data_IF_816404756595
#
_entry.id   IF_816404756595
#
_cell.length_a   1.000
_cell.length_b   1.000
_cell.length_c   1.000
_cell.angle_alpha   90.00
_cell.angle_beta   90.00
_cell.angle_gamma   90.00
#
_symmetry.space_group_name_H-M   'P 1'
#
loop_
_entity.id
_entity.type
_entity.pdbx_description
1 polymer ?
#
# COMPACT_ATOMS: atom_id res chain seq x y z
N UNK A 1 51.43 93.44 38.50
CA UNK A 1 49.89 93.35 38.45
C UNK A 1 49.49 92.11 37.60
N UNK A 2 48.91 91.10 37.90
CA UNK A 2 48.18 89.92 37.53
C UNK A 2 49.03 89.20 37.40
N UNK A 3 49.12 88.03 38.35
CA UNK A 3 49.14 86.67 38.88
C UNK A 3 48.42 85.85 37.26
N UNK A 4 49.16 84.80 37.06
CA UNK A 4 48.33 83.91 35.84
C UNK A 4 49.12 82.64 36.86
N UNK A 5 47.65 81.70 37.43
CA UNK A 5 47.86 80.74 38.01
C UNK A 5 47.62 79.36 37.12
N UNK A 6 49.18 78.89 36.84
CA UNK A 6 48.70 76.80 36.20
C UNK A 6 48.03 76.35 36.79
N UNK A 7 46.94 76.04 35.84
CA UNK A 7 46.48 74.50 36.77
C UNK A 7 47.12 73.51 36.04
N UNK A 8 47.51 72.11 37.07
CA UNK A 8 47.80 71.51 36.58
C UNK A 8 46.64 70.10 36.33
N UNK A 9 46.44 69.66 34.82
CA UNK A 9 45.75 68.75 34.43
C UNK A 9 46.44 67.29 34.20
N UNK A 10 45.35 66.58 35.34
CA UNK A 10 45.81 65.41 35.54
C UNK A 10 44.72 64.18 34.63
N UNK A 11 45.85 63.67 33.97
CA UNK A 11 45.16 63.06 32.40
C UNK A 11 44.85 61.49 33.39
N UNK A 12 43.85 61.49 33.55
CA UNK A 12 43.34 59.86 33.88
C UNK A 12 42.97 58.87 32.08
N UNK A 13 43.96 57.79 32.45
CA UNK A 13 43.83 57.00 31.55
C UNK A 13 43.15 55.97 31.96
N UNK A 14 41.59 55.89 31.56
CA UNK A 14 40.86 54.70 31.20
C UNK A 14 41.19 53.41 30.53
N UNK A 15 41.93 52.89 31.11
CA UNK A 15 41.82 51.09 30.02
C UNK A 15 40.31 50.43 29.89
N UNK A 16 39.98 50.61 28.71
CA UNK A 16 38.56 49.58 29.04
C UNK A 16 39.30 48.49 28.41
N UNK A 17 38.49 47.39 29.31
CA UNK A 17 38.75 45.91 28.90
C UNK A 17 37.50 45.83 28.35
N UNK A 18 37.96 45.35 26.91
CA UNK A 18 36.93 44.49 26.07
C UNK A 18 36.78 43.26 26.53
N UNK A 19 35.91 43.05 26.90
CA UNK A 19 35.67 41.18 27.18
C UNK A 19 35.09 40.70 25.87
N UNK A 20 35.73 40.20 24.69
CA UNK A 20 35.19 39.37 23.97
C UNK A 20 34.50 38.23 24.40
N UNK A 21 33.05 38.18 24.37
CA UNK A 21 31.97 37.78 24.18
C UNK A 21 32.32 36.76 22.97
N UNK A 22 32.55 35.47 23.64
CA UNK A 22 32.45 34.26 22.57
C UNK A 22 30.96 33.97 22.44
N UNK A 23 30.41 34.45 20.80
CA UNK A 23 28.96 33.94 20.50
C UNK A 23 29.74 32.76 19.89
N UNK A 24 29.01 31.94 20.87
CA UNK A 24 28.48 29.98 20.52
C UNK A 24 27.72 30.10 19.74
N UNK A 25 27.88 29.41 18.18
CA UNK A 25 26.54 29.51 17.40
C UNK A 25 25.38 28.41 17.68
N UNK A 26 24.49 28.82 17.47
CA UNK A 26 23.21 28.13 17.99
C UNK A 26 23.62 26.52 17.38
N UNK A 27 24.02 25.82 18.35
CA UNK A 27 23.44 24.38 18.05
C UNK A 27 22.66 23.90 17.04
N UNK A 28 22.83 23.49 15.57
CA UNK A 28 21.25 23.12 15.04
C UNK A 28 21.32 21.91 15.50
N UNK A 29 20.42 21.85 16.54
CA UNK A 29 19.30 20.85 17.37
C UNK A 29 19.25 20.09 15.47
N UNK A 30 19.37 18.43 15.45
CA UNK A 30 19.34 17.99 14.33
C UNK A 30 17.66 17.72 15.04
N UNK A 31 16.59 18.13 14.22
CA UNK A 31 14.97 17.47 14.08
C UNK A 31 15.23 16.12 14.17
N UNK A 32 15.13 15.61 15.11
CA UNK A 32 14.76 14.45 15.96
C UNK A 32 13.87 13.90 14.55
N UNK A 33 14.17 12.97 13.95
CA UNK A 33 13.08 12.13 13.02
C UNK A 33 11.22 12.28 13.54
N UNK A 34 10.82 12.55 12.95
CA UNK A 34 9.85 12.74 13.26
C UNK A 34 9.50 11.52 14.12
N UNK A 35 8.82 11.00 14.90
CA UNK A 35 8.57 10.19 15.98
C UNK A 35 7.90 9.07 14.77
N UNK A 36 8.52 7.85 14.45
CA UNK A 36 7.63 6.53 12.91
C UNK A 36 6.33 6.11 13.99
N UNK A 37 5.54 6.58 13.16
CA UNK A 37 3.86 6.43 13.30
C UNK A 37 3.53 5.13 14.17
N UNK A 38 2.77 5.22 15.05
CA UNK A 38 2.99 3.30 15.75
C UNK A 38 2.52 2.50 14.85
N UNK A 39 3.46 1.18 14.73
CA UNK A 39 3.20 0.35 13.76
C UNK A 39 1.36 -0.23 14.32
N UNK A 40 0.70 -0.42 13.24
CA UNK A 40 -0.38 -0.90 13.12
C UNK A 40 -0.31 -2.69 12.83
N UNK A 41 -0.47 -3.62 14.02
CA UNK A 41 0.33 -5.23 13.67
C UNK A 41 -1.24 -5.24 12.92
N UNK A 42 -1.03 -6.40 12.01
CA UNK A 42 -2.24 -7.16 11.61
C UNK A 42 -3.57 -7.54 12.39
N UNK A 43 -4.93 -7.60 12.42
CA UNK A 43 -5.56 -7.77 13.17
C UNK A 43 -6.50 -8.57 12.19
N UNK A 44 -7.81 -9.36 13.00
CA UNK A 44 -8.88 -9.88 12.36
C UNK A 44 -9.37 -8.87 11.89
N UNK A 45 -10.44 -8.44 10.40
CA UNK A 45 -11.06 -7.71 10.74
C UNK A 45 -12.60 -8.06 10.00
N UNK A 46 -12.72 -9.57 9.39
CA UNK A 46 -13.82 -9.87 8.94
C UNK A 46 -13.52 -11.53 9.55
N UNK A 47 -14.54 -12.33 9.96
CA UNK A 47 -14.46 -13.73 9.89
C UNK A 47 -15.84 -14.32 9.88
N UNK A 48 -15.93 -15.43 9.14
CA UNK A 48 -16.90 -16.06 8.64
C UNK A 48 -16.97 -17.70 8.22
N UNK A 49 -17.75 -18.53 8.65
CA UNK A 49 -17.74 -19.86 8.16
C UNK A 49 -18.76 -19.92 7.57
N UNK A 50 -19.45 -20.03 6.18
CA UNK A 50 -20.54 -19.73 5.16
C UNK A 50 -20.23 -20.59 3.80
N UNK A 51 -21.21 -20.69 3.25
CA UNK A 51 -21.29 -21.42 2.20
C UNK A 51 -20.75 -20.00 1.14
N UNK A 52 -20.07 -20.02 0.29
CA UNK A 52 -19.66 -18.61 -0.38
C UNK A 52 -17.87 -18.87 -0.51
N UNK A 53 -17.25 -17.75 -1.18
CA UNK A 53 -16.04 -16.88 -1.46
C UNK A 53 -15.67 -15.71 -1.45
N UNK A 54 -14.60 -15.17 -1.03
CA UNK A 54 -14.10 -14.11 -1.70
C UNK A 54 -13.86 -13.39 -2.86
N UNK A 55 -14.59 -12.53 -3.10
CA UNK A 55 -14.03 -11.84 -4.81
C UNK A 55 -13.43 -10.05 -4.49
N UNK A 56 -12.10 -9.78 -5.33
CA UNK A 56 -12.02 -8.05 -5.09
C UNK A 56 -11.73 -7.84 -6.60
N UNK A 57 -11.96 -6.07 -6.29
CA UNK A 57 -11.41 -5.38 -7.30
C UNK A 57 -10.20 -4.60 -7.08
N UNK A 58 -9.57 -4.07 -7.69
CA UNK A 58 -8.54 -3.06 -7.56
C UNK A 58 -8.16 -2.56 -8.79
N UNK A 59 -7.33 -1.57 -8.52
CA UNK A 59 -6.38 -0.63 -9.55
C UNK A 59 -5.63 0.38 -8.92
N UNK A 60 -4.26 0.83 -9.04
CA UNK A 60 -3.32 1.77 -8.87
C UNK A 60 -4.21 3.42 -9.11
N UNK A 61 -3.82 4.10 -8.38
CA UNK A 61 -3.91 5.64 -8.54
C UNK A 61 -3.03 6.59 -9.66
N UNK A 62 -1.58 5.80 -9.80
CA UNK A 62 -0.54 6.75 -10.42
C UNK A 62 -0.28 5.68 -11.17
N UNK A 63 0.40 6.11 -12.29
CA UNK A 63 1.41 5.33 -13.50
C UNK A 63 2.75 6.92 -13.52
N UNK A 64 3.61 6.27 -14.91
CA UNK A 64 4.47 7.23 -14.81
C UNK A 64 4.12 8.00 -16.37
N UNK A 65 4.42 8.89 -16.09
CA UNK A 65 4.26 9.99 -17.46
C UNK A 65 5.19 9.74 -18.59
N UNK A 66 4.39 10.15 -19.58
CA UNK A 66 4.79 10.28 -20.87
C UNK A 66 5.56 11.48 -21.79
N UNK A 67 5.21 12.14 -21.46
CA UNK A 67 5.87 13.63 -21.45
C UNK A 67 6.17 14.77 -20.51
N UNK A 68 7.28 14.97 -20.26
CA UNK A 68 8.36 15.49 -19.25
C UNK A 68 9.36 15.61 -19.45
N UNK A 69 9.90 17.11 -19.19
CA UNK A 69 11.21 17.43 -19.91
C UNK A 69 12.42 16.75 -18.47
N UNK A 70 11.73 16.18 -17.91
CA UNK A 70 12.90 15.30 -16.98
C UNK A 70 13.73 14.48 -17.68
N UNK A 71 15.13 14.68 -17.41
CA UNK A 71 15.93 13.55 -17.88
C UNK A 71 16.27 12.92 -16.79
N UNK A 72 15.46 11.51 -16.71
CA UNK A 72 15.62 10.60 -15.77
C UNK A 72 17.35 10.31 -15.34
N UNK A 73 17.24 10.21 -14.26
CA UNK A 73 18.51 9.45 -13.54
C UNK A 73 18.20 7.81 -13.54
N UNK A 74 17.89 7.48 -14.72
CA UNK A 74 17.34 5.91 -14.82
C UNK A 74 18.59 5.03 -15.51
N UNK A 75 18.36 3.57 -15.01
CA UNK A 75 19.44 2.72 -15.70
C UNK A 75 19.12 3.62 -17.71
N UNK A 76 20.51 3.54 -17.83
CA UNK A 76 20.43 4.20 -19.51
C UNK A 76 19.98 3.12 -20.62
N UNK A 77 19.26 2.03 -19.94
CA UNK A 77 18.52 0.87 -20.34
C UNK A 77 16.71 0.99 -20.12
N UNK A 78 16.91 1.86 -19.05
CA UNK A 78 15.45 1.89 -18.43
C UNK A 78 14.19 2.29 -19.62
N UNK A 79 13.49 1.17 -20.05
CA UNK A 79 12.24 1.62 -20.93
C UNK A 79 11.36 2.92 -21.11
N UNK A 80 10.96 3.17 -21.87
CA UNK A 80 9.93 4.09 -22.12
C UNK A 80 8.90 4.28 -21.25
N UNK A 81 8.54 4.78 -20.40
CA UNK A 81 6.94 4.65 -19.43
C UNK A 81 5.76 3.92 -20.39
N UNK A 82 5.30 3.98 -21.91
CA UNK A 82 4.43 3.16 -22.63
C UNK A 82 4.83 1.53 -22.18
N UNK A 83 5.99 1.05 -22.39
CA UNK A 83 6.71 0.04 -22.27
C UNK A 83 7.20 -0.49 -21.10
N UNK A 84 7.56 0.07 -19.85
CA UNK A 84 7.00 0.18 -18.58
C UNK A 84 6.04 -0.54 -17.92
N UNK A 85 4.73 0.21 -18.29
CA UNK A 85 3.84 -0.27 -17.95
C UNK A 85 3.33 -1.74 -18.08
N UNK A 86 4.00 -2.16 -19.38
CA UNK A 86 3.79 -3.81 -19.47
C UNK A 86 5.20 -4.18 -19.22
N UNK A 87 6.08 -3.88 -18.49
CA UNK A 87 7.30 -4.51 -18.21
C UNK A 87 7.47 -5.32 -16.57
N UNK A 88 8.39 -6.47 -16.52
CA UNK A 88 8.31 -7.02 -15.55
C UNK A 88 9.92 -7.00 -14.64
N UNK A 89 10.33 -5.45 -14.92
CA UNK A 89 11.60 -5.33 -14.61
C UNK A 89 12.01 -3.63 -14.46
N UNK A 90 10.92 -2.99 -14.56
CA UNK A 90 10.12 -1.33 -14.52
C UNK A 90 9.62 -0.79 -13.44
N UNK A 91 10.88 -0.48 -12.44
CA UNK A 91 10.23 0.02 -10.94
C UNK A 91 9.64 1.32 -11.02
N UNK A 92 9.20 1.87 -10.11
CA UNK A 92 8.06 3.17 -10.03
C UNK A 92 9.00 3.94 -9.73
N UNK A 93 10.42 4.22 -8.78
CA UNK A 93 11.48 5.37 -8.54
C UNK A 93 12.12 5.55 -9.90
N UNK A 94 11.84 4.83 -10.97
CA UNK A 94 12.74 5.24 -12.07
C UNK A 94 11.97 6.52 -12.78
N UNK A 95 10.53 6.71 -12.75
CA UNK A 95 9.82 7.27 -13.45
C UNK A 95 9.48 8.74 -12.74
N UNK A 96 8.85 9.64 -13.46
CA UNK A 96 8.17 10.79 -13.06
C UNK A 96 7.17 10.38 -12.96
N UNK A 97 6.29 10.14 -11.92
CA UNK A 97 5.10 9.33 -11.31
C UNK A 97 3.62 10.53 -11.71
N UNK A 98 2.69 10.32 -11.87
CA UNK A 98 1.62 11.17 -12.14
C UNK A 98 0.31 10.31 -11.64
N UNK A 99 -0.49 11.06 -11.76
CA UNK A 99 -2.24 10.79 -11.57
C UNK A 99 -2.63 9.84 -12.77
N UNK A 100 -3.21 8.54 -12.15
CA UNK A 100 -4.42 8.00 -13.24
C UNK A 100 -5.43 8.28 -13.19
N UNK A 101 -5.70 9.08 -14.21
CA UNK A 101 -7.52 10.31 -14.42
C UNK A 101 -7.86 9.24 -15.36
N UNK A 102 -8.82 8.16 -15.41
CA UNK A 102 -9.66 8.07 -16.52
C UNK A 102 -10.63 8.87 -17.09
N UNK A 103 -11.67 8.84 -15.92
CA UNK A 103 -12.63 10.12 -16.36
C UNK A 103 -13.39 11.27 -16.98
N UNK A 104 -11.85 12.10 -16.53
CA UNK A 104 -11.70 13.65 -16.51
C UNK A 104 -12.87 14.38 -16.11
N UNK A 105 -13.17 14.05 -14.73
CA UNK A 105 -13.87 14.77 -13.74
C UNK A 105 -13.05 15.60 -13.22
N UNK A 106 -13.41 17.50 -13.76
CA UNK A 106 -12.62 18.33 -13.17
C UNK A 106 -12.71 18.40 -12.01
N UNK A 107 -13.35 17.85 -11.39
CA UNK A 107 -13.53 17.77 -9.94
C UNK A 107 -12.56 16.09 -9.18
N UNK A 108 -11.99 16.08 -9.83
CA UNK A 108 -11.12 14.41 -9.40
C UNK A 108 -9.95 14.81 -9.74
N UNK A 109 -8.66 14.96 -9.24
CA UNK A 109 -7.27 14.33 -9.60
C UNK A 109 -6.54 13.33 -10.13
N UNK A 110 -7.71 11.86 -9.73
CA UNK A 110 -6.88 10.65 -9.89
C UNK A 110 -8.92 9.68 -10.13
N UNK A 111 -8.70 8.88 -11.10
CA UNK A 111 -9.59 7.60 -10.96
C UNK A 111 -9.05 6.94 -11.92
N UNK A 112 -9.80 5.52 -11.25
CA UNK A 112 -9.99 4.19 -11.91
C UNK A 112 -10.91 3.39 -11.79
N UNK A 113 -11.25 2.04 -12.59
CA UNK A 113 -12.03 1.27 -12.41
C UNK A 113 -11.38 -0.44 -12.00
N UNK A 114 -12.05 -1.15 -11.61
CA UNK A 114 -11.76 -2.23 -11.39
C UNK A 114 -13.50 -3.40 -11.33
N UNK A 115 -13.35 -4.46 -11.88
CA UNK A 115 -14.66 -5.02 -12.05
C UNK A 115 -14.49 -5.75 -10.76
N UNK A 116 -15.96 -5.81 -9.94
CA UNK A 116 -16.01 -6.76 -8.91
C UNK A 116 -17.00 -7.88 -9.45
N UNK A 117 -16.55 -8.93 -9.20
CA UNK A 117 -17.16 -9.86 -9.73
C UNK A 117 -18.41 -10.83 -9.16
N UNK A 118 -19.05 -10.51 -8.30
CA UNK A 118 -20.12 -11.42 -7.47
C UNK A 118 -20.78 -12.03 -8.12
N UNK A 119 -20.95 -13.61 -8.02
CA UNK A 119 -21.90 -14.47 -8.78
C UNK A 119 -23.28 -13.56 -8.53
N UNK A 120 -24.45 -13.83 -9.76
CA UNK A 120 -25.81 -13.06 -10.06
C UNK A 120 -26.59 -13.99 -8.81
N UNK A 121 -26.14 -14.85 -8.24
CA UNK A 121 -26.97 -15.47 -7.19
C UNK A 121 -26.55 -15.28 -5.36
N UNK A 122 -25.43 -14.43 -5.49
CA UNK A 122 -24.67 -14.43 -4.58
C UNK A 122 -25.20 -13.30 -3.73
N UNK A 123 -25.89 -13.84 -1.93
CA UNK A 123 -25.88 -12.18 -1.79
C UNK A 123 -24.46 -11.68 -0.26
N UNK A 124 -23.87 -10.03 -0.98
CA UNK A 124 -22.75 -10.14 -0.27
C UNK A 124 -22.87 -9.84 1.31
N UNK A 125 -22.11 -10.73 1.92
CA UNK A 125 -21.98 -10.68 3.48
C UNK A 125 -21.37 -9.60 4.05
N UNK A 126 -19.78 -8.93 3.52
CA UNK A 126 -19.12 -8.09 4.15
C UNK A 126 -18.57 -7.92 2.72
N UNK A 127 -18.03 -6.48 2.83
CA UNK A 127 -17.23 -5.64 1.48
C UNK A 127 -16.61 -4.66 2.30
N UNK A 128 -15.25 -4.04 2.32
CA UNK A 128 -13.97 -3.08 2.33
C UNK A 128 -13.87 -2.67 1.92
N UNK A 129 -13.30 -1.58 1.53
CA UNK A 129 -12.31 -0.83 0.67
C UNK A 129 -11.13 -0.15 1.39
N UNK A 130 -10.07 -0.60 0.74
CA UNK A 130 -8.78 0.10 1.48
C UNK A 130 -8.04 0.79 0.36
N UNK A 131 -7.52 1.48 0.38
CA UNK A 131 -6.98 2.59 -0.24
C UNK A 131 -5.71 3.48 0.67
N UNK A 132 -4.77 3.71 -0.05
CA UNK A 132 -3.18 4.40 0.33
C UNK A 132 -2.01 4.65 -0.73
N UNK A 133 -1.31 5.39 -0.30
CA UNK A 133 -0.37 6.22 -1.02
C UNK A 133 0.38 6.27 -0.45
N UNK A 134 1.65 7.10 -1.07
CA UNK A 134 3.03 7.50 -0.67
C UNK A 134 2.54 8.93 -0.77
N UNK A 135 2.18 9.90 0.04
CA UNK A 135 2.27 11.71 0.09
C UNK A 135 3.30 12.39 -0.22
N UNK A 136 4.56 12.12 -0.47
CA UNK A 136 5.79 12.33 0.27
C UNK A 136 6.92 11.88 -1.24
N UNK A 137 6.49 12.41 -2.67
CA UNK A 137 7.75 12.29 -3.89
C UNK A 137 7.91 13.38 -5.25
N UNK A 138 8.39 14.38 -3.99
CA UNK A 138 7.89 15.83 -5.10
C UNK A 138 6.98 16.53 -4.92
N UNK A 139 5.88 16.29 -5.19
CA UNK A 139 4.34 17.10 -4.62
C UNK A 139 4.34 16.31 -3.11
N UNK A 140 4.06 17.28 -2.03
CA UNK A 140 3.77 16.62 -0.76
C UNK A 140 2.39 16.86 -1.00
N UNK A 141 1.64 15.77 0.20
CA UNK A 141 0.17 15.72 0.34
C UNK A 141 -0.09 16.18 1.54
N UNK A 142 -1.61 16.91 2.32
CA UNK A 142 -1.58 17.14 3.32
C UNK A 142 -2.02 15.37 3.85
N UNK A 143 -2.04 14.79 5.03
CA UNK A 143 -2.65 13.73 5.34
C UNK A 143 -4.13 13.83 6.32
N UNK A 144 -4.36 15.25 6.35
CA UNK A 144 -5.71 14.99 6.57
C UNK A 144 -6.92 14.67 5.18
N UNK A 145 -6.70 14.69 4.09
CA UNK A 145 -7.20 13.99 3.07
C UNK A 145 -7.13 12.43 3.34
N UNK A 146 -6.45 11.52 3.54
CA UNK A 146 -5.92 10.19 3.78
C UNK A 146 -6.96 9.62 3.70
N UNK A 147 -8.32 10.09 4.93
CA UNK A 147 -9.20 9.18 5.19
C UNK A 147 -10.56 9.48 4.39
N UNK A 148 -10.59 10.30 2.90
CA UNK A 148 -11.69 10.51 1.70
C UNK A 148 -11.43 10.15 0.67
N UNK A 149 -12.15 9.47 0.05
CA UNK A 149 -11.99 9.06 -1.09
C UNK A 149 -13.74 8.87 -1.95
N UNK A 150 -13.71 9.50 -3.66
CA UNK A 150 -14.77 8.96 -4.22
C UNK A 150 -14.92 7.75 -4.99
N UNK A 151 -16.32 7.18 -4.47
CA UNK A 151 -16.37 5.63 -5.33
C UNK A 151 -17.97 5.86 -5.94
N UNK A 152 -17.85 5.20 -6.93
CA UNK A 152 -19.22 5.48 -8.46
C UNK A 152 -19.38 3.90 -8.56
N UNK A 153 -20.54 3.48 -8.10
CA UNK A 153 -20.81 2.18 -8.01
C UNK A 153 -21.36 1.87 -10.16
N UNK A 154 -21.21 0.39 -10.25
CA UNK A 154 -21.27 0.18 -11.91
C UNK A 154 -22.90 1.31 -12.40
N UNK A 155 -22.66 2.29 -13.16
CA UNK A 155 -23.79 2.93 -13.89
C UNK A 155 -23.69 4.10 -13.07
N UNK A 156 -23.44 4.28 -11.75
CA UNK A 156 -23.71 5.52 -10.90
C UNK A 156 -22.93 6.49 -11.04
N UNK A 157 -23.42 7.88 -10.06
CA UNK A 157 -21.99 8.88 -9.66
C UNK A 157 -21.53 8.76 -8.27
N UNK A 158 -20.41 9.35 -8.44
CA UNK A 158 -19.89 9.63 -6.91
C UNK A 158 -20.52 10.00 -6.05
N UNK A 159 -19.91 9.30 -4.90
CA UNK A 159 -20.34 9.04 -3.45
C UNK A 159 -19.14 9.26 -2.72
N UNK A 160 -19.23 10.18 -1.68
CA UNK A 160 -18.53 10.24 -0.50
C UNK A 160 -17.79 8.97 0.07
N UNK A 161 -16.77 8.52 0.04
CA UNK A 161 -16.67 7.54 1.37
C UNK A 161 -15.48 8.25 2.62
N UNK A 162 -15.77 8.50 3.20
CA UNK A 162 -14.87 8.46 4.89
C UNK A 162 -14.71 7.12 5.46
N UNK A 163 -13.36 7.24 5.65
CA UNK A 163 -12.63 5.83 6.60
C UNK A 163 -12.97 5.79 7.77
N UNK A 164 -13.82 4.55 8.33
CA UNK A 164 -14.39 4.22 9.34
C UNK A 164 -12.95 3.77 10.44
N UNK A 165 -12.08 3.73 9.36
CA UNK A 165 -10.14 3.11 10.23
C UNK A 165 -9.35 3.37 9.49
N UNK A 166 -8.68 4.30 10.07
CA UNK A 166 -7.46 4.93 9.46
C UNK A 166 -6.36 4.30 10.07
N UNK A 167 -5.87 3.08 9.44
CA UNK A 167 -4.73 2.05 9.34
C UNK A 167 -3.74 2.51 9.81
N UNK A 168 -2.91 3.55 9.27
CA UNK A 168 -1.66 3.97 9.60
C UNK A 168 -1.14 4.95 9.07
N UNK A 169 -0.43 5.63 9.21
CA UNK A 169 0.37 6.86 8.78
C UNK A 169 1.89 6.77 8.80
N UNK A 170 2.88 6.82 8.32
CA UNK A 170 3.89 6.15 8.81
C UNK A 170 5.20 7.13 8.05
N UNK A 171 6.06 7.56 8.38
CA UNK A 171 7.44 7.17 7.36
C UNK A 171 8.64 6.86 7.97
N UNK A 172 8.53 5.91 6.67
CA UNK A 172 9.80 4.72 6.72
C UNK A 172 10.31 4.74 5.39
N UNK A 173 11.58 4.09 5.52
CA UNK A 173 12.22 3.94 3.88
C UNK A 173 12.34 5.25 3.18
N UNK A 174 11.78 6.18 3.55
CA UNK A 174 12.08 7.58 2.54
C UNK A 174 10.59 7.79 2.07
N UNK A 175 9.43 7.09 2.32
CA UNK A 175 8.09 7.55 2.29
C UNK A 175 7.72 7.63 3.03
N UNK A 176 6.39 8.75 3.03
CA UNK A 176 5.72 8.95 3.42
C UNK A 176 4.21 8.22 3.38
N UNK A 177 3.58 7.24 3.91
CA UNK A 177 2.91 6.43 3.47
C UNK A 177 1.54 6.03 4.33
N UNK A 178 0.83 6.23 3.87
CA UNK A 178 -0.56 5.72 4.62
C UNK A 178 -1.62 4.53 3.63
N UNK A 179 -2.47 3.62 5.09
CA UNK A 179 -3.53 3.17 4.33
C UNK A 179 -4.91 3.82 5.41
N UNK A 180 -5.80 3.41 4.63
CA UNK A 180 -7.27 4.06 5.12
C UNK A 180 -8.56 2.83 4.47
N UNK A 181 -9.34 2.63 5.01
CA UNK A 181 -10.03 1.80 4.76
C UNK A 181 -11.65 1.92 5.43
N UNK A 182 -12.65 1.62 4.77
CA UNK A 182 -13.65 1.56 4.81
C UNK A 182 -15.05 0.33 4.84
N UNK A 183 -16.09 0.15 5.71
CA UNK A 183 -17.36 -0.88 5.49
C UNK A 183 -17.60 -0.21 4.65
N UNK A 184 -18.04 -0.87 3.09
CA UNK A 184 -18.86 -0.34 2.12
C UNK A 184 -19.86 -1.39 1.82
N UNK A 185 -19.94 -2.99 2.65
CA UNK A 185 -20.81 -3.42 2.64
C UNK A 185 -21.98 -3.08 2.38
N UNK A 186 -23.04 -2.14 2.67
CA UNK A 186 -24.21 -1.65 2.26
C UNK A 186 -24.24 -1.31 0.75
N UNK A 187 -23.31 -0.70 0.33
CA UNK A 187 -22.95 0.03 -1.34
C UNK A 187 -23.10 -0.95 -1.79
N UNK A 188 -22.19 -2.04 -1.59
CA UNK A 188 -21.80 -3.11 -2.84
C UNK A 188 -23.02 -3.95 -2.46
N UNK A 189 -23.48 -4.29 -1.33
CA UNK A 189 -24.64 -5.29 -1.31
C UNK A 189 -25.86 -4.83 -2.39
N UNK A 190 -26.30 -3.33 -2.38
CA UNK A 190 -27.20 -2.77 -3.07
C UNK A 190 -26.69 -2.85 -4.42
N UNK A 191 -25.54 -2.38 -4.68
CA UNK A 191 -25.10 -2.36 -6.45
C UNK A 191 -24.41 -3.64 -7.10
N UNK A 192 -24.33 -4.70 -6.06
CA UNK A 192 -24.04 -5.91 -6.79
C UNK A 192 -22.27 -6.08 -7.67
N UNK A 193 -22.57 -6.90 -8.64
CA UNK A 193 -21.66 -7.19 -9.43
C UNK A 193 -21.62 -6.06 -10.78
N UNK A 194 -19.69 -5.59 -10.58
CA UNK A 194 -19.64 -4.68 -11.53
C UNK A 194 -18.80 -4.04 -12.04
N UNK A 195 -18.46 -2.58 -12.94
CA UNK A 195 -17.32 -1.64 -12.73
C UNK A 195 -17.40 -0.69 -12.13
N UNK A 196 -16.69 -0.98 -10.68
CA UNK A 196 -16.73 0.29 -9.56
C UNK A 196 -15.32 1.15 -10.19
N UNK A 197 -15.77 2.36 -10.12
CA UNK A 197 -14.36 3.36 -9.92
C UNK A 197 -14.33 4.10 -8.76
N UNK A 198 -13.19 4.25 -8.57
CA UNK A 198 -12.59 4.70 -7.32
C UNK A 198 -11.90 5.82 -7.59
N UNK A 199 -11.94 7.05 -7.18
CA UNK A 199 -11.36 8.66 -7.39
C UNK A 199 -10.98 9.32 -6.01
N UNK A 200 -9.97 10.07 -6.48
CA UNK A 200 -9.70 10.76 -4.59
C UNK A 200 -8.92 10.45 -3.66
N UNK A 201 -7.76 9.78 -4.57
CA UNK A 201 -7.27 8.83 -3.43
C UNK A 201 -6.06 9.73 -3.35
N UNK A 202 -5.72 9.57 -1.97
CA UNK A 202 -4.65 11.17 -1.48
C UNK A 202 -3.78 10.30 -1.99
N UNK A 203 -2.87 10.67 -2.51
CA UNK A 203 -1.03 10.48 -3.37
C UNK A 203 -0.38 11.64 -3.76
N UNK A 204 0.78 11.27 -3.66
CA UNK A 204 1.62 12.82 -4.33
C UNK A 204 2.15 11.96 -5.63
N UNK A 205 2.36 12.82 -6.46
CA UNK A 205 2.78 12.65 -7.63
C UNK A 205 4.34 13.44 -7.42
N UNK A 206 5.03 12.87 -8.81
CA UNK A 206 6.73 13.27 -8.58
C UNK A 206 7.65 12.18 -9.06
N UNK A 207 9.15 12.11 -8.40
CA UNK A 207 10.16 11.18 -8.57
C UNK A 207 10.79 11.32 -7.12
N UNK A 208 11.05 10.21 -6.21
CA UNK A 208 12.28 10.05 -5.47
C UNK A 208 12.80 8.42 -5.46
N UNK A 209 13.69 8.60 -4.65
CA UNK A 209 14.47 7.07 -4.48
C UNK A 209 12.97 5.88 -3.62
N UNK A 210 12.25 6.54 -3.12
CA UNK A 210 10.99 5.60 -2.17
C UNK A 210 10.09 5.37 -3.24
N UNK A 211 10.03 6.21 -4.67
CA UNK A 211 8.89 6.11 -5.37
C UNK A 211 7.69 6.50 -5.17
N UNK A 212 6.57 6.90 -6.64
CA UNK A 212 5.41 7.36 -6.26
C UNK A 212 4.65 6.21 -6.49
N UNK A 213 3.63 5.54 -5.44
CA UNK A 213 2.99 4.76 -5.45
C UNK A 213 1.03 4.67 -4.86
N UNK A 214 0.63 3.98 -5.06
CA UNK A 214 -0.97 4.08 -4.29
C UNK A 214 -1.80 3.57 -5.18
N UNK A 215 -3.17 2.73 -4.38
CA UNK A 215 -3.99 2.28 -5.37
C UNK A 215 -5.15 1.97 -4.21
N UNK A 216 -6.21 1.11 -4.73
CA UNK A 216 -6.94 0.75 -4.24
C UNK A 216 -7.76 -0.62 -4.07
N UNK A 217 -7.86 -1.45 -2.98
CA UNK A 217 -8.71 -2.87 -3.52
C UNK A 217 -9.69 -2.50 -3.08
N UNK A 218 -10.94 -2.96 -3.22
CA UNK A 218 -12.30 -3.85 -3.01
C UNK A 218 -12.06 -5.20 -2.68
N UNK A 219 -12.95 -5.16 -0.77
CA UNK A 219 -12.87 -6.77 -0.76
C UNK A 219 -14.21 -7.35 -0.59
N UNK A 220 -14.42 -8.05 -1.00
CA UNK A 220 -16.30 -8.72 -0.83
C UNK A 220 -16.48 -10.24 -0.60
N UNK A 221 -16.90 -10.36 0.85
CA UNK A 221 -17.20 -11.67 0.36
C UNK A 221 -18.75 -12.10 1.13
N UNK A 222 -19.04 -13.17 0.22
CA UNK A 222 -20.46 -13.60 -0.19
C UNK A 222 -20.68 -14.65 0.23
N UNK A 223 -22.30 -14.91 0.14
CA UNK A 223 -22.98 -16.55 0.28
C UNK A 223 -23.47 -16.94 -0.19
N UNK A 224 -23.15 -18.17 -1.15
CA UNK A 224 -24.18 -18.73 -1.80
C UNK A 224 -24.33 -19.92 -2.01
N UNK A 225 -25.45 -20.68 -1.50
CA UNK A 225 -25.93 -21.62 -1.03
C UNK A 225 -25.40 -22.98 -1.65
N UNK A 226 -24.96 -22.88 -2.98
CA UNK A 226 -24.69 -23.77 -4.07
C UNK A 226 -23.26 -23.50 -4.01
N UNK A 227 -22.45 -23.36 -3.34
CA UNK A 227 -20.61 -23.28 -3.02
C UNK A 227 -20.21 -23.94 -1.91
N UNK A 228 -19.24 -24.65 -1.81
CA UNK A 228 -18.32 -25.14 -0.58
C UNK A 228 -18.65 -24.32 0.85
N UNK A 229 -18.86 -25.14 1.78
CA UNK A 229 -18.59 -24.73 3.18
C UNK A 229 -17.07 -23.80 3.35
N UNK A 230 -16.71 -22.85 3.51
CA UNK A 230 -15.13 -22.36 3.47
C UNK A 230 -15.29 -21.18 5.24
N UNK A 231 -14.41 -20.98 5.88
CA UNK A 231 -13.87 -20.44 6.37
C UNK A 231 -13.02 -18.78 5.27
N UNK A 232 -13.49 -17.77 5.84
CA UNK A 232 -13.73 -16.74 5.09
C UNK A 232 -12.92 -15.38 6.27
N UNK A 233 -11.99 -14.89 5.68
CA UNK A 233 -11.33 -14.11 6.92
C UNK A 233 -10.37 -13.08 5.88
N UNK A 234 -10.77 -11.93 6.74
CA UNK A 234 -9.70 -10.28 6.16
C UNK A 234 -9.29 -10.30 7.41
N UNK A 235 -8.05 -10.05 7.40
CA UNK A 235 -6.86 -9.32 8.27
C UNK A 235 -6.01 -8.49 7.59
N UNK A 236 -6.16 -7.25 7.92
CA UNK A 236 -5.39 -5.80 7.98
C UNK A 236 -4.65 -5.04 9.21
N UNK A 237 -3.67 -4.35 8.75
CA UNK A 237 -2.83 -3.67 9.32
C UNK A 237 -2.14 -2.27 8.41
N UNK A 238 -1.00 -2.06 8.84
CA UNK A 238 -0.08 -1.34 7.95
C UNK A 238 1.21 -1.19 8.47
N UNK A 239 2.16 -2.21 7.89
CA UNK A 239 3.67 -2.51 8.25
C UNK A 239 4.42 -2.74 7.17
N UNK A 240 5.76 -1.90 7.22
CA UNK A 240 6.72 -1.84 5.93
C UNK A 240 7.28 -2.87 6.49
N UNK A 241 8.09 -3.69 5.55
CA UNK A 241 9.01 -4.78 5.37
C UNK A 241 10.26 -3.74 4.94
N UNK A 242 11.49 -4.07 5.55
CA UNK A 242 12.58 -3.06 4.60
C UNK A 242 13.57 -3.96 5.68
N UNK A 243 15.31 -3.28 5.54
CA UNK A 243 16.11 -3.92 5.82
C UNK A 243 16.37 -3.73 7.54
N UNK A 244 15.50 -3.12 8.04
CA UNK A 244 15.25 -3.13 9.30
C UNK A 244 14.35 -3.92 10.07
N UNK A 245 13.62 -4.97 9.19
CA UNK A 245 12.15 -5.88 9.40
C UNK A 245 11.87 -5.97 7.72
N UNK A 246 12.49 -7.45 7.73
CA UNK A 246 12.49 -8.05 6.49
C UNK A 246 11.21 -9.48 6.45
N UNK A 247 10.81 -9.75 7.45
CA UNK A 247 9.58 -10.79 7.68
C UNK A 247 8.36 -10.12 8.32
N UNK A 248 6.98 -10.42 7.70
CA UNK A 248 5.81 -10.69 8.28
C UNK A 248 5.37 -11.37 9.17
N UNK A 249 4.69 -12.48 9.96
CA UNK A 249 3.98 -13.12 10.13
C UNK A 249 2.92 -12.84 10.59
N UNK A 250 1.83 -13.69 10.03
CA UNK A 250 0.49 -13.59 10.56
C UNK A 250 -0.19 -14.80 10.38
N UNK A 251 -0.89 -14.97 11.63
CA UNK A 251 -1.99 -16.08 12.26
C UNK A 251 -3.09 -16.07 11.87
N UNK A 252 -3.87 -16.41 11.27
CA UNK A 252 -4.77 -17.27 10.74
C UNK A 252 -6.11 -17.77 12.07
N UNK A 253 -4.67 -18.49 13.20
CA UNK A 253 -5.73 -18.77 13.69
C UNK A 253 -6.75 -20.71 13.30
N UNK A 254 -7.70 -20.82 14.49
CA UNK A 254 -7.92 -22.60 14.12
C UNK A 254 -8.99 -22.42 12.66
N UNK A 255 -8.35 -23.06 11.56
CA UNK A 255 -9.25 -23.53 10.04
C UNK A 255 -9.08 -24.60 10.26
N UNK A 256 -9.60 -25.49 10.45
CA UNK A 256 -10.00 -27.01 9.92
C UNK A 256 -10.66 -27.23 8.90
N UNK A 257 -9.56 -27.67 7.97
CA UNK A 257 -10.05 -28.08 6.58
C UNK A 257 -10.40 -29.38 6.26
N UNK A 258 -10.64 -30.10 5.71
CA UNK A 258 -11.06 -31.25 5.01
C UNK A 258 -9.68 -31.55 4.42
N UNK A 259 -9.36 -32.66 4.15
CA UNK A 259 -8.26 -33.46 3.60
C UNK A 259 -7.88 -33.53 2.54
N UNK A 260 -9.08 -33.35 1.32
CA UNK A 260 -8.99 -32.14 -0.08
C UNK A 260 -9.39 -31.09 0.40
N UNK A 261 -8.57 -30.02 0.60
CA UNK A 261 -8.95 -28.49 0.87
C UNK A 261 -8.38 -27.82 -0.54
N UNK A 262 -9.62 -26.81 -1.07
CA UNK A 262 -8.83 -25.74 -1.62
C UNK A 262 -9.07 -24.97 -1.15
N UNK A 263 -8.56 -23.55 -1.47
CA UNK A 263 -8.51 -22.20 -1.11
C UNK A 263 -7.96 -21.08 -2.05
N UNK A 264 -8.06 -19.80 -1.53
CA UNK A 264 -7.48 -18.86 -2.19
C UNK A 264 -6.99 -17.74 -0.68
N UNK A 265 -5.90 -17.19 -1.23
CA UNK A 265 -5.13 -16.13 -0.50
C UNK A 265 -5.01 -14.70 -0.90
N UNK A 266 -5.35 -13.62 -0.54
CA UNK A 266 -5.25 -12.45 -1.25
C UNK A 266 -4.36 -11.80 -0.53
N UNK A 267 -3.33 -10.85 -1.45
CA UNK A 267 -2.31 -9.81 -0.27
C UNK A 267 -2.62 -8.38 -1.25
N UNK A 268 -2.56 -7.06 -0.42
CA UNK A 268 -2.73 -6.58 -0.66
C UNK A 268 -1.68 -5.53 -0.11
N UNK A 269 -0.83 -5.21 -0.78
CA UNK A 269 0.71 -4.28 -1.13
C UNK A 269 1.12 -3.18 -2.25
N UNK A 270 2.05 -2.37 -1.40
CA UNK A 270 2.33 -0.94 -2.34
C UNK A 270 3.85 -1.36 -1.61
N UNK A 271 4.14 -0.63 -3.28
CA UNK A 271 6.15 -0.15 -3.49
C UNK A 271 6.72 -1.43 -3.72
N UNK A 272 6.10 -2.86 -4.41
CA UNK A 272 6.64 -4.15 -4.45
C UNK A 272 7.10 -3.34 -6.17
N UNK A 273 8.37 -3.49 -6.38
CA UNK A 273 9.33 -3.36 -7.37
C UNK A 273 9.71 -4.99 -8.24
N UNK A 274 9.13 -4.87 -9.69
CA UNK A 274 9.78 -6.07 -10.59
C UNK A 274 10.74 -6.16 -10.72
N UNK A 275 11.51 -7.66 -10.85
CA UNK A 275 12.59 -7.25 -10.73
C UNK A 275 13.71 -7.29 -9.67
N UNK A 276 13.16 -6.83 -8.79
CA UNK A 276 13.74 -7.08 -7.01
C UNK A 276 14.03 -8.23 -6.52
N UNK A 277 14.46 -8.88 -7.10
CA UNK A 277 14.54 -10.52 -6.04
C UNK A 277 14.36 -10.84 -4.44
N UNK A 278 14.07 -11.35 -4.01
CA UNK A 278 14.19 -11.35 -2.64
C UNK A 278 13.01 -11.55 -1.66
N UNK A 279 11.43 -11.19 -2.49
CA UNK A 279 10.43 -11.05 -1.82
C UNK A 279 9.43 -12.18 -2.24
N UNK A 280 9.11 -13.23 -0.75
CA UNK A 280 8.58 -14.56 -0.56
C UNK A 280 6.90 -14.56 0.42
N UNK A 281 6.47 -15.02 -0.07
CA UNK A 281 5.26 -15.83 0.58
C UNK A 281 5.25 -17.26 0.67
N UNK A 282 5.25 -17.56 2.08
CA UNK A 282 4.81 -18.62 2.67
C UNK A 282 4.00 -18.87 3.32
N UNK A 283 2.96 -19.86 2.95
CA UNK A 283 1.76 -20.87 3.88
C UNK A 283 2.16 -21.92 4.74
N UNK A 284 1.95 -22.12 5.99
CA UNK A 284 2.07 -22.89 7.06
C UNK A 284 0.63 -23.78 7.60
N UNK A 285 0.13 -24.65 7.60
CA UNK A 285 -0.76 -25.36 7.90
C UNK A 285 -0.92 -26.27 8.97
N UNK A 286 -1.23 -26.55 10.20
CA UNK A 286 -0.98 -27.86 11.18
C UNK A 286 0.30 -27.58 11.49
N UNK A 287 0.83 -28.56 11.37
CA UNK A 287 2.26 -29.02 11.57
C UNK A 287 3.24 -29.95 10.21
N UNK A 288 2.50 -29.24 9.46
CA UNK A 288 3.07 -29.58 8.23
C UNK A 288 4.29 -28.23 7.99
N UNK A 289 5.56 -28.22 7.21
CA UNK A 289 6.10 -27.52 6.65
C UNK A 289 5.84 -26.45 5.37
N UNK A 290 5.86 -24.87 6.05
CA UNK A 290 5.44 -23.88 5.04
C UNK A 290 6.25 -24.11 3.64
N UNK A 291 5.11 -23.62 2.67
CA UNK A 291 5.13 -23.93 1.36
C UNK A 291 5.13 -22.62 0.91
N UNK A 292 6.07 -22.44 -0.17
CA UNK A 292 6.33 -21.31 -0.93
C UNK A 292 4.97 -20.90 -1.85
N UNK A 293 4.33 -20.19 -1.64
CA UNK A 293 3.22 -19.83 -3.19
C UNK A 293 3.59 -18.91 -3.68
N UNK A 294 3.32 -19.36 -5.22
CA UNK A 294 3.95 -18.35 -6.36
C UNK A 294 2.83 -19.02 -7.37
N UNK A 295 2.97 -17.79 -8.41
CA UNK A 295 2.59 -17.85 -10.11
C UNK A 295 3.12 -17.73 -10.89
N UNK A 296 2.26 -17.46 -12.34
CA UNK A 296 2.96 -17.29 -13.60
C UNK A 296 3.14 -15.52 -13.32
N UNK A 297 2.19 -15.21 -12.84
CA UNK A 297 2.34 -13.62 -12.26
C UNK A 297 3.61 -12.79 -11.24
N UNK A 298 3.58 -13.94 -10.52
CA UNK A 298 4.10 -13.82 -9.17
C UNK A 298 5.30 -14.82 -9.05
N UNK A 299 6.52 -14.99 -9.39
CA UNK A 299 7.08 -16.07 -8.98
C UNK A 299 8.04 -15.84 -7.66
N UNK A 300 8.48 -16.97 -7.19
CA UNK A 300 8.84 -17.27 -6.22
C UNK A 300 9.61 -16.32 -5.11
N UNK A 301 10.32 -16.00 -5.84
CA UNK A 301 11.50 -14.56 -5.44
C UNK A 301 11.11 -13.34 -5.65
N UNK A 302 10.37 -13.22 -5.97
CA UNK A 302 9.54 -11.83 -6.92
C UNK A 302 8.08 -11.61 -6.80
N UNK A 303 7.68 -12.35 -5.69
CA UNK A 303 5.85 -11.94 -5.57
C UNK A 303 5.10 -10.75 -5.38
N UNK A 304 5.85 -9.84 -4.81
CA UNK A 304 5.15 -8.72 -4.88
C UNK A 304 6.05 -7.65 -5.89
N UNK A 305 5.75 -7.79 -6.97
CA UNK A 305 6.42 -7.01 -7.96
C UNK A 305 5.29 -6.18 -8.79
N UNK A 306 4.55 -5.23 -8.08
CA UNK A 306 3.76 -4.02 -9.20
C UNK A 306 2.60 -5.13 -9.77
N UNK A 307 1.95 -6.15 -9.62
CA UNK A 307 0.89 -6.55 -10.44
C UNK A 307 -0.51 -6.73 -9.61
N UNK A 308 -1.54 -6.83 -10.90
CA UNK A 308 -3.09 -7.08 -9.87
C UNK A 308 -3.28 -8.31 -10.72
N UNK A 309 -3.06 -9.50 -10.03
CA UNK A 309 -3.26 -10.81 -10.66
C UNK A 309 -4.22 -11.75 -9.67
N UNK A 310 -5.09 -12.92 -10.37
CA UNK A 310 -5.59 -13.74 -9.87
C UNK A 310 -5.62 -15.18 -10.17
N UNK A 311 -4.75 -15.86 -9.56
CA UNK A 311 -4.17 -17.12 -9.68
C UNK A 311 -3.28 -17.00 -11.03
N UNK A 312 -1.80 -16.44 -11.07
CA UNK A 312 -1.33 -16.25 -12.00
C UNK A 312 -2.33 -15.54 -13.48
N UNK A 313 -3.23 -15.02 -13.47
CA UNK A 313 -3.80 -14.11 -14.75
C UNK A 313 -4.05 -12.56 -14.06
N UNK A 314 -3.22 -11.78 -15.26
CA UNK A 314 -3.09 -10.66 -15.07
C UNK A 314 -4.60 -10.36 -15.78
N UNK A 315 -5.12 -10.75 -16.25
CA UNK A 315 -6.58 -10.41 -17.12
C UNK A 315 -7.68 -10.28 -16.36
N UNK A 316 -7.36 -9.37 -15.73
CA UNK A 316 -8.15 -8.84 -14.40
C UNK A 316 -8.69 -7.58 -15.40
N UNK A 317 -10.12 -7.64 -15.54
CA UNK A 317 -10.93 -6.54 -16.32
C UNK A 317 -11.21 -5.27 -15.14
N UNK A 318 -9.96 -4.00 -15.45
CA UNK A 318 -9.67 -3.26 -14.66
C UNK A 318 -9.76 -2.00 -15.97
N UNK A 319 -9.76 -0.35 -15.99
CA UNK A 319 -9.17 0.20 -16.13
C UNK A 319 -8.50 1.72 -15.48
N UNK A 320 -7.10 1.93 -15.66
CA UNK A 320 -6.31 1.30 -16.97
C UNK A 320 -5.91 -0.27 -16.71
N UNK A 321 -5.54 -1.23 -17.50
CA UNK A 321 -5.21 -2.47 -17.16
C UNK A 321 -3.44 -2.45 -17.57
N UNK A 322 -3.20 -1.98 -16.89
CA UNK A 322 -1.39 -1.95 -17.17
C UNK A 322 -1.23 -3.27 -16.08
N UNK A 323 -0.03 -4.26 -16.73
CA UNK A 323 0.22 -5.22 -16.53
C UNK A 323 1.57 -5.01 -14.79
N UNK A 324 2.28 -4.12 -15.57
CA UNK A 324 3.06 -3.54 -14.35
C UNK A 324 2.21 -2.11 -13.65
N UNK A 325 1.72 -2.16 -12.48
CA UNK A 325 0.80 -1.11 -12.37
C UNK A 325 2.19 -0.25 -11.22
N UNK A 326 3.17 -0.18 -11.44
CA UNK A 326 4.33 0.40 -10.77
C UNK A 326 3.97 1.04 -9.25
N UNK A 327 4.49 0.10 -8.54
CA UNK A 327 4.26 0.23 -6.79
C UNK A 327 3.09 -0.38 -6.44
N UNK A 328 2.02 -0.91 -6.44
CA UNK A 328 0.36 -1.18 -6.42
C UNK A 328 0.14 -3.18 -6.82
N UNK A 329 0.31 -3.77 -5.44
CA UNK A 329 0.12 -5.08 -5.46
C UNK A 329 -1.13 -5.58 -5.20
N UNK A 330 -1.72 -6.69 -6.30
CA UNK A 330 -3.40 -7.18 -5.43
C UNK A 330 -3.71 -8.09 -6.15
N UNK A 331 -3.28 -9.33 -5.50
CA UNK A 331 -3.01 -10.69 -5.86
C UNK A 331 -3.65 -11.14 -5.07
N UNK A 332 -4.20 -12.64 -5.66
CA UNK A 332 -4.85 -13.65 -5.13
C UNK A 332 -4.00 -14.90 -5.91
N UNK A 333 -3.78 -16.27 -5.12
CA UNK A 333 -3.26 -16.78 -4.82
C UNK A 333 -4.33 -18.66 -4.87
N UNK A 334 -3.76 -19.31 -5.31
CA UNK A 334 -4.44 -20.78 -5.14
C UNK A 334 -3.53 -21.35 -3.84
N UNK A 335 -4.18 -22.03 -3.21
CA UNK A 335 -3.41 -22.50 -1.59
C UNK A 335 -3.37 -23.85 -1.89
N UNK A 336 -4.26 -24.61 -2.98
CA UNK A 336 -4.42 -25.99 -3.17
C UNK A 336 -2.97 -26.64 -2.84
N UNK A 337 -1.57 -26.51 -3.16
CA UNK A 337 -0.96 -27.26 -3.26
C UNK A 337 0.15 -27.02 -1.65
N UNK A 338 -0.36 -25.56 -0.69
CA UNK A 338 -0.43 -25.41 0.12
C UNK A 338 -0.71 -25.58 1.49
N UNK A 339 -1.81 -26.51 1.33
CA UNK A 339 -2.94 -26.53 2.25
C UNK A 339 -2.56 -28.12 3.00
N UNK A 340 -2.07 -28.54 3.77
CA UNK A 340 -2.11 -29.89 4.34
C UNK A 340 -3.37 -30.85 4.65
N UNK A 341 -3.77 -32.11 4.30
CA UNK A 341 -4.86 -32.59 4.10
C UNK A 341 -5.27 -33.00 6.05
N UNK A 342 -6.36 -32.23 6.91
CA UNK A 342 -7.03 -32.23 7.80
C UNK A 342 -6.00 -31.10 9.00
N UNK A 343 -5.26 -30.14 8.21
CA UNK A 343 -4.78 -28.94 8.55
C UNK A 343 -5.74 -28.39 9.71
N UNK A 344 -5.59 -27.62 10.59
CA UNK A 344 -6.22 -26.65 11.93
C UNK A 344 -6.08 -25.74 11.98
N UNK A 345 -4.71 -25.04 11.80
CA UNK A 345 -4.36 -23.81 11.95
C UNK A 345 -3.64 -23.51 10.34
N UNK A 346 -3.52 -22.06 10.18
CA UNK A 346 -2.97 -21.36 9.08
C UNK A 346 -1.94 -20.45 9.54
N UNK A 347 -0.99 -20.15 9.31
CA UNK A 347 0.16 -19.39 9.16
C UNK A 347 0.77 -18.63 7.81
N UNK A 348 0.28 -17.16 7.64
CA UNK A 348 1.41 -16.61 7.02
C UNK A 348 2.61 -15.92 6.82
N UNK A 349 4.00 -16.52 6.03
CA UNK A 349 5.08 -15.45 6.40
C UNK A 349 5.14 -14.97 5.02
N UNK A 350 5.65 -12.97 5.32
CA UNK A 350 5.48 -12.44 4.03
C UNK A 350 6.97 -11.77 4.15
N UNK A 351 8.29 -11.81 3.33
CA UNK A 351 9.38 -11.58 3.24
C UNK A 351 9.97 -10.75 2.13
N UNK A 352 10.33 -9.88 2.60
CA UNK A 352 11.39 -8.77 1.60
C UNK A 352 13.08 -9.56 1.48
N UNK A 353 13.44 -9.18 0.52
CA UNK A 353 15.42 -9.37 0.13
C UNK A 353 15.98 -7.96 0.17
N UNK A 354 15.53 -7.42 -0.37
CA UNK A 354 16.08 -6.01 -0.76
C UNK A 354 15.54 -5.09 -0.99
N UNK A 355 13.82 -5.31 -1.42
CA UNK A 355 12.92 -4.18 -1.71
C UNK A 355 12.86 -3.49 -0.38
N UNK A 356 11.53 -2.54 -0.15
CA UNK A 356 10.80 -1.95 0.26
C UNK A 356 9.46 -1.89 0.45
N UNK A 357 8.70 -2.98 0.79
CA UNK A 357 7.43 -3.30 0.75
C UNK A 357 6.44 -2.77 1.91
N UNK A 358 5.32 -2.55 1.33
CA UNK A 358 4.03 -2.02 2.52
C UNK A 358 2.92 -2.69 2.50
N UNK A 359 3.10 -3.48 3.45
CA UNK A 359 1.50 -4.99 3.41
C UNK A 359 0.31 -4.11 4.49
N UNK A 360 -0.72 -4.21 3.53
CA UNK A 360 -2.01 -3.57 3.80
C UNK A 360 -3.44 -4.43 4.36
N UNK A 361 -3.46 -5.34 3.64
CA UNK A 361 -4.46 -6.46 3.68
C UNK A 361 -4.09 -7.76 3.39
N UNK A 362 -4.52 -8.62 3.92
CA UNK A 362 -4.62 -10.16 3.66
C UNK A 362 -6.06 -10.76 3.60
N UNK A 363 -6.65 -11.23 2.57
CA UNK A 363 -7.68 -12.10 2.59
C UNK A 363 -7.85 -13.39 2.18
N UNK A 364 -8.94 -14.58 2.69
CA UNK A 364 -8.79 -15.90 2.49
C UNK A 364 -10.16 -16.36 2.59
N UNK A 365 -9.97 -17.34 1.47
CA UNK A 365 -11.50 -18.39 1.53
C UNK A 365 -10.99 -19.82 1.27
N UNK A 366 -10.82 -20.75 1.92
CA UNK A 366 -10.34 -22.15 2.26
C UNK A 366 -11.63 -22.85 2.45
N UNK A 367 -11.68 -24.20 2.27
CA UNK A 367 -12.60 -25.02 2.40
C UNK A 367 -12.60 -25.53 3.76
N UNK A 368 -13.63 -25.52 4.39
CA UNK A 368 -14.32 -25.81 6.00
C UNK A 368 -15.01 -26.99 6.36
N UNK A 369 -13.77 -27.59 7.01
CA UNK A 369 -14.87 -29.08 7.72
C UNK A 369 -15.96 -28.71 8.32
N UNK A 370 -16.84 -29.48 8.09
CA UNK A 370 -18.42 -29.27 8.69
C UNK A 370 -18.02 -30.26 10.14
#
# INVERSE_FOLDING_TARGET
MHAVRRGLLYAVTATASVTAAAVTPPSVSSAASADEGTRIPFGERYRAVQHGGIVRAANSAVTCRTTGTFTPVTPADAAACDAARDSDTASNDWYDMFYTDLDKDPNTYNSTRGELRVPADAKVSYARLYWGGNLRVGEQKPPEDNGRVLIAEPGGAYKEVLSDTLIGHRTAGGADAYQASADITPLVRSAGAGMYTVAQINVAMGRTAAGAWGGWTMVAAYERPGDPLRHLAVWDGFEALDEGRRELRVGFGRLPTPARATGSLGIVAYDGDPGIRGDSVTVGTGRGNARSIADRSNPADDVLNSSIADTGSNLIKRQPAYRNTLGYDSDVFDLREALVPGGDTMNVSIRTGRDSIWLGALFLAVDARR
#
